data_IF_975920009209
#
_entry.id   IF_975920009209
#
_cell.length_a   1.000
_cell.length_b   1.000
_cell.length_c   1.000
_cell.angle_alpha   90.00
_cell.angle_beta   90.00
_cell.angle_gamma   90.00
#
_symmetry.space_group_name_H-M   'P 1'
#
loop_
_entity.id
_entity.type
_entity.pdbx_description
1 polymer ?
#
# COMPACT_ATOMS: atom_id res chain seq x y z
N UNK A 1 1.68 23.14 16.40
CA UNK A 1 1.27 22.01 15.80
C UNK A 1 1.62 22.18 13.98
N UNK A 2 2.72 20.83 13.52
CA UNK A 2 3.20 20.26 12.99
C UNK A 2 2.67 20.66 11.67
N UNK A 3 3.26 21.54 10.59
CA UNK A 3 2.43 21.68 9.28
C UNK A 3 2.72 20.63 8.43
N UNK A 4 3.73 19.83 8.71
CA UNK A 4 4.31 18.85 8.18
C UNK A 4 3.16 17.79 8.17
N UNK A 5 2.40 17.83 8.40
CA UNK A 5 1.38 16.21 8.46
C UNK A 5 0.44 15.93 8.02
N UNK A 6 -0.15 16.97 6.90
CA UNK A 6 -0.73 17.20 5.72
C UNK A 6 -0.40 16.32 4.63
N UNK A 7 -1.35 15.62 4.27
CA UNK A 7 -1.11 14.83 2.97
C UNK A 7 0.30 13.32 2.74
N UNK A 8 -0.05 12.76 3.33
CA UNK A 8 0.77 11.09 2.72
C UNK A 8 0.68 11.06 1.02
N UNK A 9 1.19 11.13 0.25
CA UNK A 9 0.68 10.75 -1.28
C UNK A 9 0.58 9.22 -1.13
N UNK A 10 -0.16 8.78 -0.17
CA UNK A 10 -0.64 7.42 -0.24
C UNK A 10 -1.51 7.47 -1.69
N UNK A 11 -1.26 6.31 -2.37
CA UNK A 11 -1.85 5.72 -3.78
C UNK A 11 -2.99 4.82 -2.89
N UNK A 12 -3.86 4.57 -3.71
CA UNK A 12 -5.28 3.63 -3.50
C UNK A 12 -5.06 1.85 -2.80
N UNK A 13 -3.61 1.58 -3.35
CA UNK A 13 -2.90 0.69 -2.74
C UNK A 13 -1.66 0.56 -1.73
N UNK A 14 -1.41 1.86 -0.65
CA UNK A 14 -1.11 2.44 0.09
C UNK A 14 -1.97 2.00 1.41
N UNK A 15 -3.61 1.92 0.82
CA UNK A 15 -4.82 2.50 1.40
C UNK A 15 -5.34 0.93 1.70
N UNK A 16 -4.90 0.24 0.68
CA UNK A 16 -5.38 -1.34 0.75
C UNK A 16 -4.40 -2.41 1.44
N UNK A 17 -3.02 -1.50 1.27
CA UNK A 17 -2.03 -2.56 2.14
C UNK A 17 -2.43 -2.49 3.67
N UNK A 18 -2.72 -1.16 4.25
CA UNK A 18 -2.99 -1.50 5.63
C UNK A 18 -4.71 -1.84 5.97
N UNK A 19 -5.14 -2.80 5.23
CA UNK A 19 -6.48 -3.44 5.49
C UNK A 19 -6.19 -4.91 5.53
N UNK A 20 -7.04 -5.81 6.13
CA UNK A 20 -6.67 -7.08 6.35
C UNK A 20 -7.36 -8.15 4.82
N UNK A 21 -8.13 -6.71 3.55
CA UNK A 21 -8.59 -7.29 3.02
C UNK A 21 -7.67 -7.72 1.65
N UNK A 22 -7.27 -8.75 1.43
CA UNK A 22 -6.53 -8.80 0.07
C UNK A 22 -7.10 -8.88 -1.14
N UNK A 23 -8.44 -8.92 -0.67
CA UNK A 23 -9.60 -8.95 -2.56
C UNK A 23 -9.50 -7.19 -3.04
N UNK A 24 -9.41 -6.65 -2.32
CA UNK A 24 -9.15 -4.69 -2.43
C UNK A 24 -7.53 -4.37 -3.29
N UNK A 25 -6.69 -5.54 -2.54
CA UNK A 25 -5.45 -5.11 -3.43
C UNK A 25 -5.16 -6.00 -4.18
N UNK A 26 -5.51 -7.51 -4.59
CA UNK A 26 -5.81 -7.88 -5.96
C UNK A 26 -6.21 -7.22 -6.97
N UNK A 27 -7.99 -6.29 -6.49
CA UNK A 27 -8.50 -5.73 -7.65
C UNK A 27 -7.54 -4.35 -7.93
N UNK A 28 -6.89 -3.84 -7.05
CA UNK A 28 -6.02 -2.72 -7.36
C UNK A 28 -4.93 -3.22 -8.24
N UNK A 29 -4.55 -4.40 -7.69
CA UNK A 29 -3.10 -4.68 -8.92
C UNK A 29 -3.73 -5.13 -10.42
N UNK A 30 -4.87 -5.97 -10.45
CA UNK A 30 -5.66 -5.87 -11.43
C UNK A 30 -5.87 -4.53 -12.67
N UNK A 31 -6.76 -3.53 -11.65
CA UNK A 31 -6.42 -2.22 -12.30
C UNK A 31 -5.35 -1.72 -12.59
N UNK A 32 -4.39 -2.24 -13.00
CA UNK A 32 -3.01 -1.68 -13.23
C UNK A 32 -2.19 -0.43 -11.72
N UNK A 33 -2.54 -0.77 -10.88
CA UNK A 33 -1.85 -0.15 -9.54
C UNK A 33 -0.55 -0.53 -9.60
N UNK A 34 0.20 0.88 -8.92
CA UNK A 34 2.00 0.70 -8.98
C UNK A 34 2.31 -0.18 -7.31
N UNK A 35 2.36 -1.13 -7.68
CA UNK A 35 3.03 -1.60 -6.65
C UNK A 35 4.69 -1.47 -5.78
N UNK A 36 5.15 -0.71 -6.51
CA UNK A 36 5.97 0.00 -6.30
C UNK A 36 6.55 1.65 -5.97
N UNK A 37 5.20 2.60 -5.93
CA UNK A 37 5.03 3.40 -5.97
C UNK A 37 4.89 3.94 -4.52
N UNK A 38 6.08 4.83 -4.32
CA UNK A 38 6.67 5.47 -2.90
C UNK A 38 5.45 6.97 -2.55
N UNK A 39 4.98 6.67 -1.34
CA UNK A 39 4.42 8.18 -1.07
C UNK A 39 5.55 9.48 -0.63
N UNK A 40 4.62 9.79 0.24
CA UNK A 40 5.53 10.96 0.62
C UNK A 40 6.65 11.07 1.59
N UNK A 41 6.58 9.93 2.64
CA UNK A 41 7.53 9.18 3.10
C UNK A 41 8.52 7.80 3.01
N UNK A 42 8.66 7.86 1.61
CA UNK A 42 9.23 6.98 0.68
C UNK A 42 9.12 5.46 0.79
N UNK A 43 7.93 5.43 1.50
CA UNK A 43 7.18 4.08 1.82
C UNK A 43 6.22 3.59 0.67
N UNK A 44 7.12 2.21 0.10
CA UNK A 44 5.79 1.70 -0.60
C UNK A 44 4.49 1.26 -0.16
N UNK A 45 3.50 0.43 -0.47
CA UNK A 45 2.16 -0.25 -0.38
C UNK A 45 2.90 -1.22 0.67
N UNK A 46 3.49 -2.02 0.41
CA UNK A 46 4.10 -3.23 0.92
C UNK A 46 4.70 -3.01 2.60
N UNK A 47 5.58 -1.33 2.66
CA UNK A 47 5.78 -1.05 3.97
C UNK A 47 5.09 -0.59 4.56
N UNK A 48 3.58 -0.53 4.19
CA UNK A 48 2.34 -0.03 5.30
C UNK A 48 1.37 -1.46 5.20
N UNK A 49 1.89 -2.77 4.58
CA UNK A 49 1.04 -3.34 5.25
C UNK A 49 1.63 -4.31 6.79
N UNK A 50 0.75 -4.69 7.13
CA UNK A 50 0.88 -5.55 8.18
C UNK A 50 1.91 -6.96 8.36
N UNK A 51 2.84 -6.70 8.95
CA UNK A 51 3.90 -8.24 9.24
C UNK A 51 2.91 -9.55 9.37
N UNK A 52 3.36 -10.54 8.08
CA UNK A 52 2.77 -11.55 7.87
C UNK A 52 1.21 -11.86 7.64
N UNK A 53 0.77 -10.42 6.99
CA UNK A 53 -1.08 -10.69 6.14
C UNK A 53 -0.94 -11.23 5.18
N UNK A 54 -1.47 -11.77 4.95
CA UNK A 54 -2.27 -12.07 3.73
C UNK A 54 -2.52 -11.03 2.96
N UNK A 55 -2.19 -9.79 3.00
CA UNK A 55 -1.92 -8.94 2.27
C UNK A 55 -0.40 -8.45 1.88
N UNK A 56 0.37 -8.70 2.62
CA UNK A 56 1.94 -8.71 2.41
C UNK A 56 2.38 -9.84 1.49
N UNK A 57 1.99 -10.76 1.78
CA UNK A 57 1.91 -11.48 0.85
C UNK A 57 1.52 -12.15 -0.73
N UNK A 58 0.39 -11.27 -0.65
CA UNK A 58 -0.05 -10.74 -1.81
C UNK A 58 0.68 -9.93 -2.78
N UNK A 59 1.49 -8.43 -1.52
CA UNK A 59 2.02 -7.42 -2.17
C UNK A 59 3.70 -8.31 -3.08
N UNK A 60 3.83 -9.24 -2.15
CA UNK A 60 5.48 -10.18 -2.31
C UNK A 60 5.14 -10.75 -3.47
N UNK A 61 3.78 -11.51 -3.61
CA UNK A 61 3.65 -12.59 -4.95
C UNK A 61 3.88 -11.37 -5.96
N UNK A 62 3.44 -9.88 -5.93
CA UNK A 62 3.48 -9.31 -7.35
C UNK A 62 4.33 -8.19 -7.11
N UNK A 63 5.28 -7.91 -6.79
CA UNK A 63 6.64 -7.68 -6.90
C UNK A 63 7.63 -7.96 -7.79
#
# INVERSE_FOLDING_TARGET
ADVHKGKYWDTPLHAAAQQPSTEIVNLLIEFGADINAKNTELLRPIDMATSNSAVERVLLQHE
#
